data_IF_346768408453
#
_entry.id   IF_346768408453
#
_cell.length_a   1.000
_cell.length_b   1.000
_cell.length_c   1.000
_cell.angle_alpha   90.00
_cell.angle_beta   90.00
_cell.angle_gamma   90.00
#
_symmetry.space_group_name_H-M   'P 1'
#
loop_
_entity.id
_entity.type
_entity.pdbx_description
1 polymer ?
#
# COMPACT_ATOMS: atom_id res chain seq x y z
N UNK A 1 26.66 23.57 -2.56
CA UNK A 1 24.90 23.12 -3.25
C UNK A 1 24.50 22.21 -2.18
N UNK A 2 23.50 22.68 -2.38
CA UNK A 2 22.45 22.20 -0.86
C UNK A 2 22.31 20.16 -1.63
N UNK A 3 22.25 19.26 -0.54
CA UNK A 3 22.04 17.85 -0.74
C UNK A 3 20.14 18.14 -0.48
N UNK A 4 19.06 17.34 -1.08
CA UNK A 4 17.85 17.48 -1.24
C UNK A 4 17.55 16.07 -0.73
N UNK A 5 17.24 15.55 0.15
CA UNK A 5 16.31 14.10 0.21
C UNK A 5 14.99 14.52 -0.11
N UNK A 6 14.09 13.64 -0.94
CA UNK A 6 12.53 13.67 -1.51
C UNK A 6 11.98 12.50 -1.15
N UNK A 7 11.32 12.05 -0.19
CA UNK A 7 10.21 11.23 0.20
C UNK A 7 8.81 10.80 -0.53
N UNK A 8 9.05 9.92 -1.73
CA UNK A 8 7.60 10.20 -2.22
C UNK A 8 6.40 9.35 -1.83
N UNK A 9 5.26 9.94 -1.09
CA UNK A 9 4.55 8.64 -0.51
C UNK A 9 3.09 8.13 -1.53
N UNK A 10 2.59 7.13 -1.31
CA UNK A 10 1.27 6.97 -2.06
C UNK A 10 1.67 7.22 -4.04
N UNK A 11 0.33 6.47 -4.27
CA UNK A 11 0.65 6.52 -5.66
C UNK A 11 0.20 7.76 -6.41
N UNK A 12 -0.87 8.81 -5.61
CA UNK A 12 -1.91 9.72 -6.38
C UNK A 12 -0.62 10.99 -6.40
N UNK A 13 0.33 11.18 -5.43
CA UNK A 13 1.24 12.23 -6.08
C UNK A 13 1.85 11.98 -7.37
N UNK A 14 2.53 10.68 -7.95
CA UNK A 14 3.26 10.54 -9.09
C UNK A 14 1.87 10.14 -9.82
N UNK A 15 0.85 9.81 -10.16
CA UNK A 15 -0.36 10.03 -10.83
C UNK A 15 -0.48 10.85 -11.29
N UNK A 16 -0.95 11.98 -10.50
CA UNK A 16 -0.97 13.78 -10.65
C UNK A 16 0.00 14.45 -11.43
N UNK A 17 1.25 13.48 -11.48
CA UNK A 17 2.62 14.53 -11.93
C UNK A 17 3.28 15.35 -10.96
N UNK A 18 2.53 15.45 -9.97
CA UNK A 18 2.95 16.65 -9.14
C UNK A 18 4.52 16.39 -8.49
N UNK A 19 4.95 15.05 -8.07
CA UNK A 19 6.08 14.34 -7.37
C UNK A 19 7.37 14.56 -8.42
N UNK A 20 6.70 14.63 -9.96
CA UNK A 20 8.18 14.62 -10.77
C UNK A 20 8.22 16.60 -10.53
N UNK A 21 7.19 17.48 -10.64
CA UNK A 21 7.36 18.67 -10.72
C UNK A 21 7.80 19.55 -9.55
N UNK A 22 8.11 18.92 -8.12
CA UNK A 22 8.25 19.16 -7.44
C UNK A 22 10.00 18.62 -7.05
N UNK A 23 10.05 17.22 -8.00
CA UNK A 23 11.59 16.86 -7.94
C UNK A 23 12.43 17.92 -8.86
N UNK A 24 11.89 18.39 -9.86
CA UNK A 24 12.50 19.22 -10.64
C UNK A 24 12.53 20.51 -9.55
N UNK A 25 11.79 21.29 -9.64
CA UNK A 25 11.82 22.50 -8.70
C UNK A 25 12.86 22.33 -7.85
N UNK A 26 12.94 21.21 -7.08
CA UNK A 26 13.76 21.14 -6.05
C UNK A 26 15.18 21.12 -6.62
N UNK A 27 15.92 20.11 -7.30
CA UNK A 27 16.78 20.24 -8.43
C UNK A 27 17.42 21.83 -9.20
N UNK A 28 16.92 22.55 -9.05
CA UNK A 28 17.47 24.12 -9.26
C UNK A 28 17.79 24.82 -7.85
N UNK A 29 17.64 23.89 -6.85
CA UNK A 29 18.58 24.71 -5.44
C UNK A 29 19.46 23.73 -5.24
N UNK A 30 19.81 22.34 -5.43
CA UNK A 30 20.82 21.49 -5.12
C UNK A 30 20.68 20.36 -5.27
N UNK A 31 21.90 18.77 -5.33
CA UNK A 31 21.62 17.66 -5.96
C UNK A 31 19.82 17.31 -4.71
N UNK A 32 19.17 16.31 -5.76
CA UNK A 32 17.80 15.96 -5.11
C UNK A 32 18.13 14.23 -5.21
N UNK A 33 17.93 13.45 -4.10
CA UNK A 33 18.14 11.97 -3.86
C UNK A 33 16.57 12.01 -3.82
N UNK A 34 15.89 11.25 -4.58
CA UNK A 34 14.28 11.01 -3.93
C UNK A 34 14.46 9.01 -4.22
N UNK A 35 13.41 9.19 -3.00
CA UNK A 35 12.90 7.79 -2.56
C UNK A 35 11.60 7.38 -2.37
N UNK A 36 10.85 6.49 -2.54
CA UNK A 36 9.77 6.07 -2.29
C UNK A 36 9.35 5.38 -0.54
N UNK A 37 8.29 5.58 -0.28
CA UNK A 37 7.40 5.09 0.99
C UNK A 37 6.20 4.57 0.58
N UNK A 38 6.15 3.25 0.91
CA UNK A 38 4.92 2.51 0.58
C UNK A 38 4.97 1.64 -1.13
N UNK A 39 3.88 0.74 -1.16
CA UNK A 39 4.14 -0.22 -2.22
C UNK A 39 3.38 -0.19 -3.35
N UNK A 40 2.24 0.80 -3.01
CA UNK A 40 1.74 0.95 -4.48
C UNK A 40 1.95 1.64 -5.17
N UNK A 41 2.89 2.94 -4.45
CA UNK A 41 3.60 4.23 -4.96
C UNK A 41 4.60 3.48 -6.06
N UNK A 42 5.23 2.03 -5.64
CA UNK A 42 6.15 1.30 -7.01
C UNK A 42 5.33 1.23 -8.35
N UNK A 43 4.04 1.04 -8.14
CA UNK A 43 3.31 1.03 -9.17
C UNK A 43 3.22 1.96 -9.76
N UNK A 44 3.02 3.23 -9.69
CA UNK A 44 3.05 4.80 -9.86
C UNK A 44 4.27 4.97 -10.41
N UNK A 45 5.28 4.68 -9.73
CA UNK A 45 6.83 5.10 -10.10
C UNK A 45 6.78 4.25 -11.42
N UNK A 46 6.21 3.27 -12.04
CA UNK A 46 6.55 2.54 -13.29
C UNK A 46 5.69 2.88 -14.20
N UNK A 47 4.50 3.34 -13.75
CA UNK A 47 3.66 3.92 -14.83
C UNK A 47 4.07 5.17 -15.67
N UNK A 48 4.85 6.03 -14.57
CA UNK A 48 4.81 7.16 -14.85
C UNK A 48 6.28 7.18 -15.30
N UNK A 49 6.95 6.17 -15.49
CA UNK A 49 8.41 6.01 -16.09
C UNK A 49 9.58 6.72 -15.19
N UNK A 50 9.29 6.91 -13.86
CA UNK A 50 10.04 7.26 -12.51
C UNK A 50 11.25 6.53 -12.00
N UNK A 51 11.95 5.28 -12.37
CA UNK A 51 12.59 4.36 -11.98
C UNK A 51 13.44 4.89 -11.59
N UNK A 52 14.13 5.81 -12.36
CA UNK A 52 15.58 6.33 -13.06
C UNK A 52 15.41 7.25 -11.98
N UNK A 53 14.35 8.22 -11.63
CA UNK A 53 14.32 9.19 -10.52
C UNK A 53 14.07 9.06 -9.40
N UNK A 54 12.95 7.99 -8.93
CA UNK A 54 13.00 7.55 -7.41
C UNK A 54 13.24 6.49 -7.37
N UNK A 55 14.07 5.82 -5.86
CA UNK A 55 14.43 4.85 -5.67
C UNK A 55 13.42 3.99 -5.15
N UNK A 56 13.42 2.84 -5.94
CA UNK A 56 12.30 2.13 -5.52
C UNK A 56 12.76 0.59 -4.95
N UNK A 57 14.40 0.70 -5.26
CA UNK A 57 14.64 -0.56 -5.25
C UNK A 57 14.59 -1.36 -3.44
N UNK A 58 14.20 -0.63 -2.59
CA UNK A 58 13.89 -1.29 -0.77
C UNK A 58 12.52 -0.73 -0.50
N UNK A 59 12.16 -1.58 0.51
CA UNK A 59 10.57 -1.24 0.84
C UNK A 59 10.73 -0.81 2.40
N UNK A 60 10.74 1.11 2.37
CA UNK A 60 10.80 1.37 3.29
C UNK A 60 9.52 1.94 3.95
N UNK A 61 9.42 2.31 5.43
CA UNK A 61 8.26 3.26 6.24
C UNK A 61 8.81 4.58 5.58
N UNK A 62 7.88 5.41 5.55
CA UNK A 62 8.04 7.13 5.19
C UNK A 62 9.14 7.51 6.46
N UNK A 63 9.17 7.26 7.60
CA UNK A 63 9.79 7.36 8.71
C UNK A 63 11.02 7.31 8.45
N UNK A 64 11.11 5.64 8.09
CA UNK A 64 12.40 5.23 8.15
C UNK A 64 13.28 6.09 6.65
N UNK A 65 12.62 5.96 5.82
CA UNK A 65 13.06 7.00 4.51
C UNK A 65 13.68 8.52 5.13
N UNK A 66 13.13 9.11 5.38
CA UNK A 66 13.12 10.20 6.13
C UNK A 66 14.59 10.31 6.71
N UNK A 67 14.63 9.49 8.07
CA UNK A 67 15.74 9.11 9.12
C UNK A 67 17.26 8.21 8.57
N UNK A 68 16.92 8.08 7.38
CA UNK A 68 17.90 7.81 6.20
C UNK A 68 18.59 9.01 5.64
N UNK A 69 17.63 9.66 4.94
CA UNK A 69 18.02 10.81 4.11
C UNK A 69 18.83 11.92 4.92
N UNK A 70 18.06 11.85 6.57
CA UNK A 70 18.64 12.82 7.16
C UNK A 70 20.18 12.84 7.20
N UNK A 71 20.25 12.12 7.12
CA UNK A 71 22.36 11.66 7.14
C UNK A 71 23.40 12.16 6.66
N UNK A 72 22.49 12.43 5.30
CA UNK A 72 23.16 12.85 4.11
C UNK A 72 22.55 14.15 3.56
N UNK A 73 21.49 14.62 3.68
CA UNK A 73 21.09 15.32 3.02
C UNK A 73 20.60 16.84 4.24
N UNK A 74 20.66 17.90 3.57
CA UNK A 74 20.44 19.36 4.26
C UNK A 74 18.95 19.29 4.93
N UNK A 75 17.69 19.03 4.03
CA UNK A 75 16.95 19.26 4.11
C UNK A 75 16.37 17.86 3.23
N UNK A 76 15.11 17.45 4.16
CA UNK A 76 13.95 16.31 3.44
C UNK A 76 12.95 16.94 3.35
N UNK A 77 12.42 16.73 2.08
CA UNK A 77 11.10 16.80 1.63
C UNK A 77 10.40 15.30 2.03
N UNK A 78 9.10 15.74 2.29
CA UNK A 78 7.84 14.40 2.64
C UNK A 78 6.65 15.43 1.82
N UNK A 79 6.78 14.11 0.22
CA UNK A 79 5.68 14.45 -0.52
C UNK A 79 4.89 13.72 -0.51
N UNK A 80 3.26 13.85 0.22
CA UNK A 80 1.84 13.08 -0.36
C UNK A 80 1.03 14.34 -0.34
N UNK A 81 -0.11 13.16 -0.85
CA UNK A 81 -1.63 13.53 -1.81
C UNK A 81 -2.79 12.76 -0.56
N UNK A 82 -3.20 13.17 0.02
CA UNK A 82 -4.21 13.02 1.12
C UNK A 82 -5.25 13.08 0.40
N UNK A 83 -6.25 12.34 0.65
CA UNK A 83 -7.93 12.28 0.32
C UNK A 83 -8.23 13.95 0.84
N UNK A 84 -7.84 14.64 1.60
CA UNK A 84 -8.24 15.71 2.45
C UNK A 84 -6.85 16.32 3.04
N UNK A 85 -6.71 18.13 3.25
CA UNK A 85 -5.95 18.46 4.48
C UNK A 85 -5.77 16.97 5.08
N UNK A 86 -6.99 17.13 5.98
CA UNK A 86 -6.78 16.44 7.43
C UNK A 86 -6.31 15.31 7.39
N UNK A 87 -6.58 14.28 6.24
CA UNK A 87 -5.44 13.13 6.38
C UNK A 87 -4.39 13.12 5.97
N UNK A 88 -3.73 13.74 5.00
CA UNK A 88 -2.51 14.49 4.89
C UNK A 88 -1.56 14.78 6.14
N UNK A 89 -2.12 15.88 6.77
CA UNK A 89 -1.96 16.65 8.18
C UNK A 89 -1.46 15.27 9.14
N UNK A 90 -2.75 14.48 9.48
CA UNK A 90 -2.69 13.22 10.10
C UNK A 90 -1.58 12.33 9.28
N UNK A 91 -1.23 11.85 8.72
CA UNK A 91 -0.03 11.24 7.79
C UNK A 91 1.38 11.82 7.96
N UNK A 92 1.53 13.48 7.97
CA UNK A 92 2.22 13.94 8.59
C UNK A 92 2.76 13.66 9.75
N UNK A 93 1.85 14.13 10.48
CA UNK A 93 1.65 14.15 12.17
C UNK A 93 2.03 12.69 12.89
N UNK A 94 2.03 11.61 12.29
CA UNK A 94 2.43 10.34 12.22
C UNK A 94 3.70 9.96 12.04
N UNK A 95 4.00 10.18 10.85
CA UNK A 95 5.17 9.95 10.42
C UNK A 95 6.44 10.34 11.15
N UNK A 96 6.45 11.78 11.56
CA UNK A 96 7.15 12.89 12.15
C UNK A 96 6.76 13.02 13.94
N UNK A 97 6.42 11.87 13.70
CA UNK A 97 6.38 11.23 16.02
C UNK A 97 6.78 10.38 15.82
N UNK A 98 7.14 9.76 14.62
CA UNK A 98 8.16 8.53 14.38
C UNK A 98 9.77 8.67 14.03
N UNK A 99 10.14 9.65 13.55
CA UNK A 99 11.41 9.94 13.48
C UNK A 99 12.33 9.73 14.30
N UNK A 100 13.36 9.28 14.04
CA UNK A 100 14.57 8.78 15.17
C UNK A 100 15.60 10.22 15.13
N UNK A 101 15.58 10.71 13.94
CA UNK A 101 16.55 11.99 13.85
C UNK A 101 15.18 13.47 13.89
N UNK A 102 16.67 14.60 13.82
CA UNK A 102 15.64 15.63 14.00
C UNK A 102 15.74 16.53 12.76
N UNK A 103 15.63 16.17 11.41
CA UNK A 103 15.81 16.52 10.19
C UNK A 103 15.08 18.10 9.98
N UNK A 104 15.70 18.65 8.96
CA UNK A 104 14.99 20.16 7.93
C UNK A 104 13.96 19.56 7.69
N UNK A 105 13.08 18.87 8.10
CA UNK A 105 11.71 18.22 7.44
C UNK A 105 10.49 19.25 7.04
N UNK A 106 10.41 18.97 5.32
CA UNK A 106 9.15 19.64 5.22
C UNK A 106 8.47 18.79 4.36
N UNK A 107 6.90 19.28 4.72
CA UNK A 107 6.13 18.52 3.77
C UNK A 107 5.16 19.44 2.75
N UNK A 108 4.88 18.53 1.62
CA UNK A 108 4.31 19.16 0.54
C UNK A 108 3.19 18.21 0.59
N UNK A 109 2.01 18.77 0.81
CA UNK A 109 0.52 18.00 1.00
C UNK A 109 -1.08 18.77 -0.37
N UNK A 110 -0.77 17.58 -0.67
CA UNK A 110 -2.04 17.95 -2.13
C UNK A 110 -1.73 19.34 -2.48
N UNK A 111 -0.72 19.26 -3.77
CA UNK A 111 0.29 20.24 -3.90
C UNK A 111 -0.86 20.28 -5.19
N UNK A 112 -1.29 21.79 -5.76
CA UNK A 112 -2.42 21.88 -6.83
C UNK A 112 -3.94 21.75 -6.08
N UNK A 113 -4.05 21.23 -5.02
CA UNK A 113 -5.48 21.64 -4.19
C UNK A 113 -5.81 22.87 -3.63
N UNK A 114 -7.02 23.14 -3.75
CA UNK A 114 -7.17 24.39 -3.09
C UNK A 114 -7.09 24.61 -1.42
N UNK A 115 -7.33 23.38 -1.14
CA UNK A 115 -6.57 23.36 0.85
C UNK A 115 -5.22 22.45 0.58
N UNK A 116 -4.46 22.58 -0.19
CA UNK A 116 -3.15 22.58 -0.35
C UNK A 116 -1.83 23.03 0.74
N UNK A 117 -1.10 22.59 0.74
CA UNK A 117 -0.62 22.98 2.19
C UNK A 117 0.90 22.51 1.93
N UNK A 118 2.22 23.45 2.41
CA UNK A 118 3.61 23.43 2.98
C UNK A 118 3.53 23.24 4.07
N UNK A 119 3.98 22.06 5.05
CA UNK A 119 3.94 22.32 6.67
C UNK A 119 4.98 21.99 7.01
N UNK A 120 6.00 22.86 7.85
CA UNK A 120 7.25 22.91 8.26
C UNK A 120 7.63 22.28 9.66
N UNK A 121 7.92 21.03 9.85
CA UNK A 121 8.12 20.27 10.92
C UNK A 121 9.45 20.39 11.90
N UNK A 122 10.07 21.58 11.02
CA UNK A 122 11.51 21.87 11.75
C UNK A 122 11.99 23.17 11.64
N UNK A 123 11.52 24.51 12.37
CA UNK A 123 11.74 25.88 12.33
C UNK A 123 12.94 26.27 11.36
N UNK A 124 14.23 25.13 11.60
CA UNK A 124 15.17 25.71 10.31
C UNK A 124 14.98 25.35 9.67
N UNK A 125 13.96 24.72 9.11
CA UNK A 125 13.57 24.97 7.45
C UNK A 125 12.69 25.60 7.18
N UNK A 126 12.04 27.21 7.99
CA UNK A 126 10.82 27.69 7.74
C UNK A 126 11.27 28.81 6.51
N UNK A 127 12.68 29.60 6.59
CA UNK A 127 12.90 29.92 5.16
C UNK A 127 12.99 29.52 3.86
N UNK A 128 13.59 27.99 3.75
CA UNK A 128 13.38 27.18 2.68
C UNK A 128 11.69 26.82 2.23
N UNK A 129 10.97 26.43 3.55
CA UNK A 129 9.50 25.95 3.09
C UNK A 129 8.78 27.53 2.39
N UNK A 130 9.47 28.63 2.85
CA UNK A 130 8.73 29.83 2.77
C UNK A 130 8.85 30.32 1.03
N UNK A 131 9.99 29.89 0.56
CA UNK A 131 10.59 30.45 -0.86
C UNK A 131 9.69 28.87 -1.68
N UNK A 132 9.75 27.49 -1.21
CA UNK A 132 8.97 26.45 -1.98
C UNK A 132 7.49 27.00 -2.20
N UNK A 133 6.58 27.91 -0.80
CA UNK A 133 5.42 27.80 -0.92
C UNK A 133 5.01 28.72 -1.77
N UNK A 134 5.99 30.20 -1.48
CA UNK A 134 5.79 31.00 -2.73
C UNK A 134 5.72 30.43 -4.24
N UNK A 135 6.76 29.25 -4.56
CA UNK A 135 6.39 28.84 -6.14
C UNK A 135 5.66 27.93 -6.79
N UNK A 136 5.28 27.24 -5.09
CA UNK A 136 3.72 26.12 -5.54
C UNK A 136 2.67 26.85 -5.17
N UNK A 137 2.38 28.23 -4.91
CA UNK A 137 1.30 28.94 -4.58
C UNK A 137 0.27 28.02 -3.22
N UNK A 138 1.11 27.65 -2.31
CA UNK A 138 0.66 26.83 -1.20
C UNK A 138 0.80 27.88 0.32
N UNK A 139 -0.79 27.61 0.84
CA UNK A 139 -0.95 27.99 2.52
C UNK A 139 0.72 27.51 3.08
N UNK A 140 1.86 27.97 3.93
CA UNK A 140 2.17 27.24 5.06
C UNK A 140 1.55 27.09 6.27
N UNK A 141 1.90 26.22 6.44
CA UNK A 141 1.42 25.68 8.23
C UNK A 141 2.19 25.18 8.60
N UNK A 142 2.48 25.84 10.80
CA UNK A 142 3.23 25.30 11.47
C UNK A 142 2.80 24.29 11.95
N UNK A 143 3.94 23.14 12.35
CA UNK A 143 4.02 21.82 13.30
C UNK A 143 2.96 22.40 14.23
N UNK A 144 3.10 22.90 15.16
CA UNK A 144 2.31 23.47 15.85
C UNK A 144 0.61 23.43 15.83
N UNK A 145 0.26 24.06 14.58
CA UNK A 145 -1.08 24.39 14.08
C UNK A 145 -1.78 22.63 13.79
N UNK A 146 -1.08 22.03 13.32
CA UNK A 146 -1.12 20.59 12.93
C UNK A 146 -1.46 19.79 14.45
N UNK A 147 -0.44 19.66 14.77
CA UNK A 147 -0.53 19.36 16.28
C UNK A 147 -1.86 19.41 16.93
N UNK A 148 -2.43 20.78 16.80
CA UNK A 148 -4.09 21.20 17.55
C UNK A 148 -4.69 20.58 16.39
N UNK A 149 -4.39 20.72 15.23
CA UNK A 149 -5.53 19.69 14.54
C UNK A 149 -6.14 18.33 14.60
N UNK A 150 -4.79 17.91 15.60
CA UNK A 150 -5.20 16.21 15.07
C UNK A 150 -4.74 15.77 16.53
N UNK A 151 -4.22 16.65 17.93
CA UNK A 151 -4.44 16.26 19.23
C UNK A 151 -5.60 15.64 20.18
N UNK A 152 -7.08 16.00 19.47
CA UNK A 152 -8.44 15.72 19.99
C UNK A 152 -8.27 14.03 20.09
N UNK A 153 -8.29 13.27 21.42
CA UNK A 153 -8.46 12.28 21.41
C UNK A 153 -8.57 10.65 20.48
N UNK A 154 -7.04 10.76 19.86
CA UNK A 154 -6.93 10.14 18.67
C UNK A 154 -6.96 8.88 19.01
N UNK A 155 -6.53 8.17 20.51
CA UNK A 155 -6.42 6.68 20.83
C UNK A 155 -6.37 7.24 22.45
N UNK A 156 -7.67 6.34 23.26
CA UNK A 156 -7.70 6.36 24.66
C UNK A 156 -8.04 4.80 25.32
N UNK A 157 -8.08 4.89 26.33
CA UNK A 157 -8.44 3.54 26.96
C UNK A 157 -9.70 3.62 28.29
N UNK A 158 -10.47 2.64 27.74
CA UNK A 158 -11.70 2.58 29.05
C UNK A 158 -12.29 1.41 29.20
N UNK A 159 -12.39 1.20 30.18
CA UNK A 159 -12.99 -0.26 30.42
C UNK A 159 -12.37 -1.34 30.00
N UNK A 160 -11.35 -1.55 30.40
CA UNK A 160 -9.73 -2.48 29.55
C UNK A 160 -10.28 -2.95 27.74
N UNK A 161 -10.71 -1.76 27.44
CA UNK A 161 -10.40 -1.63 25.58
C UNK A 161 -10.22 -0.71 25.61
N UNK A 162 -9.14 -0.59 24.46
CA UNK A 162 -8.28 0.60 23.64
C UNK A 162 -8.85 0.78 22.38
N UNK A 163 -9.42 2.38 22.21
CA UNK A 163 -9.97 2.98 20.88
C UNK A 163 -8.91 4.19 20.54
N UNK A 164 -9.39 3.93 18.78
CA UNK A 164 -8.53 4.62 18.13
C UNK A 164 -9.33 5.00 16.69
N UNK A 165 -9.63 6.41 17.19
CA UNK A 165 -10.10 7.29 15.88
C UNK A 165 -9.40 7.04 14.84
N UNK A 166 -9.98 6.83 13.60
CA UNK A 166 -9.91 6.33 12.00
C UNK A 166 -10.05 7.84 11.52
N UNK A 167 -8.91 8.37 11.12
CA UNK A 167 -8.95 10.01 10.80
C UNK A 167 -9.12 10.16 9.50
N UNK A 168 -9.97 11.28 8.54
CA UNK A 168 -10.16 11.33 7.62
C UNK A 168 -10.51 10.02 6.57
N UNK A 169 -11.73 9.29 7.25
CA UNK A 169 -12.44 8.20 6.41
C UNK A 169 -13.61 8.50 5.98
N UNK A 170 -14.19 8.05 4.64
CA UNK A 170 -15.46 8.35 4.29
C UNK A 170 -16.13 7.14 4.55
N UNK A 171 -17.46 7.74 4.76
CA UNK A 171 -18.38 6.64 4.22
C UNK A 171 -18.54 5.49 3.47
N UNK A 172 -18.49 4.21 3.21
CA UNK A 172 -18.37 3.34 2.34
C UNK A 172 -16.92 2.49 2.29
N UNK A 173 -15.80 3.43 3.11
CA UNK A 173 -15.06 3.19 2.37
C UNK A 173 -14.09 1.39 3.12
N UNK A 174 -13.46 0.70 2.57
CA UNK A 174 -12.74 -0.21 3.53
C UNK A 174 -11.63 0.25 4.63
N UNK A 175 -11.43 -0.30 5.27
CA UNK A 175 -11.11 0.06 6.94
C UNK A 175 -9.23 -0.94 6.65
N UNK A 176 -8.41 -1.00 6.47
CA UNK A 176 -7.18 -1.76 6.90
C UNK A 176 -6.73 -1.22 7.40
N UNK A 177 -6.12 -2.87 8.70
CA UNK A 177 -5.03 -2.27 9.79
C UNK A 177 -4.05 -3.14 8.82
N UNK A 178 -2.76 -2.92 9.75
CA UNK A 178 -1.32 -3.87 8.98
C UNK A 178 -2.03 -4.32 7.53
N UNK A 179 -2.89 -4.06 6.92
CA UNK A 179 -2.68 -4.27 5.30
C UNK A 179 -3.90 -5.05 5.06
N UNK A 180 -4.53 -5.29 5.99
CA UNK A 180 -6.05 -6.66 6.35
C UNK A 180 -6.85 -5.56 6.49
N UNK A 181 -7.72 -5.90 5.58
CA UNK A 181 -9.42 -5.55 5.60
C UNK A 181 -9.60 -5.98 6.55
N UNK A 182 -10.49 -5.18 7.77
CA UNK A 182 -10.78 -5.65 9.19
C UNK A 182 -12.45 -5.20 9.07
N UNK A 183 -12.80 -4.29 8.27
CA UNK A 183 -14.15 -3.33 8.30
C UNK A 183 -14.84 -2.72 6.86
N UNK A 184 -15.40 -2.22 7.22
CA UNK A 184 -15.98 -0.91 6.23
C UNK A 184 -16.55 0.23 7.35
N UNK A 185 -16.27 1.52 6.67
CA UNK A 185 -17.42 2.66 7.14
C UNK A 185 -18.79 2.77 6.85
N UNK A 186 -19.01 3.08 7.67
CA UNK A 186 -20.64 3.72 7.61
C UNK A 186 -21.20 4.69 7.93
N UNK A 187 -20.48 5.51 8.47
CA UNK A 187 -19.94 7.14 8.80
C UNK A 187 -18.54 7.70 8.48
N UNK A 188 -18.86 9.22 8.37
CA UNK A 188 -17.13 9.47 8.32
C UNK A 188 -16.52 9.74 9.74
N UNK A 189 -17.12 9.33 11.18
CA UNK A 189 -16.47 9.05 12.45
C UNK A 189 -16.43 7.71 12.81
N UNK A 190 -15.30 7.05 12.64
CA UNK A 190 -14.75 5.92 12.87
C UNK A 190 -13.81 5.40 14.05
N UNK A 191 -14.24 4.75 15.21
CA UNK A 191 -13.55 4.47 15.98
C UNK A 191 -13.03 2.67 16.02
N UNK A 192 -11.78 2.35 15.80
CA UNK A 192 -11.27 0.87 16.40
C UNK A 192 -11.47 0.81 17.81
N UNK A 193 -12.13 -0.27 18.15
CA UNK A 193 -12.13 -0.50 19.30
C UNK A 193 -11.23 -2.38 19.47
N UNK A 194 -10.46 -1.93 20.58
CA UNK A 194 -9.59 -3.56 21.03
C UNK A 194 -9.67 -3.83 21.97
N UNK A 195 -9.93 -5.25 22.47
CA UNK A 195 -9.90 -5.80 23.91
C UNK A 195 -9.18 -7.25 24.13
N UNK A 196 -7.69 -6.70 24.72
CA UNK A 196 -6.48 -7.63 24.87
C UNK A 196 -5.96 -7.94 23.45
N UNK A 197 -5.67 -7.01 22.86
CA UNK A 197 -4.96 -7.03 21.62
C UNK A 197 -5.77 -7.04 19.90
N UNK A 198 -7.43 -7.77 20.52
CA UNK A 198 -8.36 -8.22 19.30
C UNK A 198 -8.93 -7.61 18.75
N UNK A 199 -9.14 -6.46 17.90
CA UNK A 199 -10.36 -5.52 17.11
C UNK A 199 -11.67 -6.58 17.43
N UNK A 200 -12.28 -5.91 18.35
CA UNK A 200 -14.01 -6.56 18.76
C UNK A 200 -14.99 -5.86 17.93
N UNK A 201 -14.66 -4.69 17.57
CA UNK A 201 -15.73 -3.88 16.91
C UNK A 201 -15.23 -2.26 16.42
N UNK A 202 -16.22 -1.31 15.62
CA UNK A 202 -15.68 -0.69 14.78
C UNK A 202 -17.01 0.38 14.75
N UNK A 203 -17.11 1.06 15.71
CA UNK A 203 -17.98 2.09 15.81
C UNK A 203 -17.97 3.47 14.88
N UNK A 204 -19.14 3.29 14.28
CA UNK A 204 -19.31 4.18 12.95
C UNK A 204 -18.88 3.22 11.80
N UNK A 205 -18.90 1.93 11.84
CA UNK A 205 -18.09 0.74 11.04
C UNK A 205 -18.78 -0.65 10.87
N UNK A 206 -19.02 -1.01 10.28
CA UNK A 206 -19.06 -2.76 10.47
C UNK A 206 -18.15 -3.59 10.50
N UNK A 207 -17.61 -4.29 11.54
CA UNK A 207 -16.89 -5.37 11.40
C UNK A 207 -16.50 -6.31 10.37
N UNK A 208 -15.43 -6.36 9.85
CA UNK A 208 -15.21 -7.91 8.86
C UNK A 208 -14.95 -8.94 9.64
N UNK A 209 -15.68 -9.82 10.40
CA UNK A 209 -15.09 -11.12 11.59
C UNK A 209 -14.05 -11.49 11.12
N UNK A 210 -13.90 -12.48 9.47
CA UNK A 210 -13.27 -13.21 9.21
C UNK A 210 -11.50 -12.17 8.55
N UNK A 211 -11.78 -10.76 8.68
CA UNK A 211 -10.80 -9.76 8.42
C UNK A 211 -9.72 -9.69 9.86
N UNK A 212 -10.72 -10.16 10.86
CA UNK A 212 -9.95 -9.37 11.94
C UNK A 212 -9.46 -10.95 12.25
N UNK A 213 -9.83 -12.24 12.52
CA UNK A 213 -9.39 -12.87 12.18
C UNK A 213 -8.04 -13.39 11.72
N UNK A 214 -8.35 -13.18 10.52
CA UNK A 214 -7.01 -12.88 9.52
C UNK A 214 -5.40 -11.86 10.27
N UNK A 215 -6.01 -10.64 10.81
CA UNK A 215 -5.38 -9.94 11.59
C UNK A 215 -4.88 -10.56 13.08
N UNK A 216 -5.65 -11.31 13.52
CA UNK A 216 -5.01 -11.65 14.72
C UNK A 216 -5.04 -10.35 16.03
N UNK A 217 -3.77 -10.66 17.01
CA UNK A 217 -3.57 -9.64 17.96
C UNK A 217 -2.62 -8.91 17.25
N UNK A 218 -3.11 -7.27 17.52
CA UNK A 218 -2.76 -5.88 17.51
C UNK A 218 -2.84 -4.84 18.41
N UNK A 219 -1.38 -4.32 18.62
CA UNK A 219 -1.17 -2.86 18.86
C UNK A 219 -2.30 -1.92 18.39
N UNK A 220 -2.96 -1.16 18.68
CA UNK A 220 -3.67 -0.39 18.01
C UNK A 220 -3.36 1.06 17.78
N UNK A 221 -2.08 1.48 19.08
CA UNK A 221 -1.57 2.65 18.58
C UNK A 221 -0.25 2.62 17.97
N UNK A 222 0.36 1.32 17.65
CA UNK A 222 1.52 1.10 16.59
C UNK A 222 1.00 0.84 15.28
N UNK A 223 -0.35 0.13 15.05
CA UNK A 223 -0.79 -0.14 14.14
C UNK A 223 -0.89 0.51 12.93
N UNK A 224 -0.77 0.33 11.63
CA UNK A 224 -0.82 0.97 10.50
C UNK A 224 -2.15 1.16 9.31
N UNK A 225 -3.05 2.20 9.99
CA UNK A 225 -4.37 2.43 9.41
C UNK A 225 -4.49 3.08 8.44
N UNK A 226 -4.99 2.70 7.38
CA UNK A 226 -5.15 3.07 5.84
C UNK A 226 -7.08 2.81 5.55
N UNK A 227 -7.29 4.16 5.26
CA UNK A 227 -8.76 3.40 4.48
C UNK A 227 -8.85 4.07 2.68
N UNK A 228 -9.85 3.71 2.54
CA UNK A 228 -10.23 3.51 0.78
C UNK A 228 -9.66 2.51 -0.24
N UNK A 229 -9.35 3.09 -1.28
CA UNK A 229 -8.51 2.60 -2.77
C UNK A 229 -6.97 2.71 -2.31
N UNK A 230 -6.44 1.35 -2.51
CA UNK A 230 -4.99 1.37 -2.28
C UNK A 230 -4.79 2.23 -3.94
N UNK A 231 -5.10 2.99 -4.47
CA UNK A 231 -5.10 3.52 -5.53
C UNK A 231 -6.27 3.91 -6.13
N UNK A 232 -6.50 5.25 -6.52
CA UNK A 232 -7.83 5.93 -6.71
C UNK A 232 -7.97 6.06 -8.50
N UNK A 233 -6.65 6.71 -8.62
CA UNK A 233 -6.37 7.35 -9.75
C UNK A 233 -7.01 6.52 -10.96
N UNK A 234 -7.62 6.16 -12.37
CA UNK A 234 -7.35 5.81 -13.29
C UNK A 234 -5.85 6.04 -13.73
N UNK A 235 -5.80 4.73 -14.36
CA UNK A 235 -4.17 4.67 -15.04
C UNK A 235 -4.05 3.53 -15.91
N UNK A 236 -3.26 3.90 -17.00
CA UNK A 236 -2.75 2.89 -18.20
C UNK A 236 -1.36 2.03 -17.77
N UNK A 237 -1.80 1.00 -17.54
CA UNK A 237 -0.70 0.24 -16.71
C UNK A 237 0.26 0.51 -18.07
N UNK A 238 1.90 -0.05 -17.39
CA UNK A 238 2.49 -0.55 -18.61
C UNK A 238 3.31 -1.49 -18.46
N UNK A 239 3.96 -2.65 -19.62
CA UNK A 239 4.75 -3.81 -19.28
C UNK A 239 6.38 -2.96 -19.12
N UNK A 240 6.48 -3.06 -18.04
CA UNK A 240 8.40 -2.91 -17.91
C UNK A 240 9.49 -4.03 -18.09
N UNK A 241 9.03 -5.42 -18.27
CA UNK A 241 9.73 -6.24 -19.01
C UNK A 241 8.75 -7.44 -19.82
N UNK A 242 9.19 -7.75 -20.98
CA UNK A 242 8.42 -8.59 -21.32
C UNK A 242 9.49 -9.89 -21.59
N UNK A 243 8.85 -11.30 -21.21
CA UNK A 243 9.00 -12.59 -20.64
C UNK A 243 9.33 -13.29 -22.60
N UNK A 244 10.64 -13.63 -22.33
CA UNK A 244 11.54 -14.81 -23.10
C UNK A 244 10.52 -16.27 -22.87
N UNK A 245 10.34 -17.30 -23.98
CA UNK A 245 10.31 -18.57 -23.61
C UNK A 245 11.31 -19.43 -22.98
N UNK A 246 10.75 -20.10 -21.58
CA UNK A 246 12.07 -21.14 -21.10
C UNK A 246 11.46 -22.51 -21.18
N UNK A 247 12.25 -22.97 -21.19
CA UNK A 247 12.64 -24.49 -20.21
C UNK A 247 12.09 -24.95 -19.57
N UNK A 248 11.94 -24.13 -18.19
CA UNK A 248 11.56 -24.49 -17.23
C UNK A 248 10.85 -22.91 -16.36
N UNK A 249 10.43 -23.02 -15.67
CA UNK A 249 9.48 -21.74 -15.00
C UNK A 249 9.96 -22.01 -13.50
N UNK A 250 9.93 -20.77 -12.82
CA UNK A 250 9.86 -20.42 -11.71
C UNK A 250 8.18 -20.52 -11.12
N UNK A 251 7.96 -20.75 -10.29
CA UNK A 251 6.45 -20.33 -9.59
C UNK A 251 6.61 -20.01 -8.65
N UNK A 252 5.86 -18.74 -8.25
CA UNK A 252 6.08 -18.32 -6.69
C UNK A 252 4.14 -18.73 -6.35
N UNK A 253 4.51 -18.54 -4.62
CA UNK A 253 3.26 -18.67 -3.96
C UNK A 253 2.94 -17.68 -3.02
N UNK A 254 1.41 -16.91 -3.15
CA UNK A 254 1.38 -16.02 -2.60
C UNK A 254 0.13 -16.34 -1.87
N UNK A 255 -0.69 -16.27 -0.22
CA UNK A 255 -1.33 -16.16 0.52
C UNK A 255 -1.99 -15.14 1.07
N UNK A 256 -1.08 -14.31 1.08
CA UNK A 256 -1.20 -12.95 2.14
C UNK A 256 -1.10 -11.46 1.31
N UNK A 257 -2.06 -10.77 1.03
CA UNK A 257 -2.09 -9.43 0.94
C UNK A 257 -1.33 -8.39 1.08
N UNK A 258 -0.79 -9.11 2.35
CA UNK A 258 0.75 -8.23 2.83
C UNK A 258 1.80 -8.26 2.67
N UNK A 259 1.97 -9.02 2.00
CA UNK A 259 3.64 -9.62 1.53
C UNK A 259 3.93 -8.92 0.49
N UNK A 260 5.29 -8.87 0.10
CA UNK A 260 5.55 -7.70 -0.66
C UNK A 260 5.52 -8.18 -2.51
N UNK A 261 4.66 -8.22 -2.83
CA UNK A 261 4.08 -8.47 -3.66
C UNK A 261 5.74 -8.53 -5.04
N UNK A 262 6.38 -7.21 -4.88
CA UNK A 262 7.48 -7.15 -5.43
C UNK A 262 8.81 -8.23 -5.31
N UNK A 263 8.40 -8.98 -4.79
CA UNK A 263 9.74 -9.71 -4.33
C UNK A 263 9.09 -11.07 -5.61
N UNK A 264 8.02 -11.56 -6.33
CA UNK A 264 7.74 -12.45 -7.07
C UNK A 264 7.61 -11.52 -8.57
N UNK A 265 8.11 -10.75 -8.61
CA UNK A 265 8.11 -9.88 -10.17
C UNK A 265 8.81 -10.43 -11.51
N UNK A 266 9.87 -11.40 -10.72
CA UNK A 266 10.69 -12.69 -11.27
C UNK A 266 10.39 -14.10 -11.69
N UNK A 267 9.58 -14.48 -10.59
CA UNK A 267 8.93 -15.21 -10.86
C UNK A 267 7.79 -15.25 -12.25
N UNK A 268 7.59 -16.58 -12.96
CA UNK A 268 7.01 -16.88 -14.09
C UNK A 268 6.05 -17.02 -14.24
N UNK A 269 5.18 -17.40 -13.21
CA UNK A 269 4.05 -17.70 -12.47
C UNK A 269 3.66 -17.29 -11.26
N UNK A 270 2.25 -16.93 -10.72
CA UNK A 270 2.47 -16.74 -8.93
C UNK A 270 0.73 -17.69 -8.93
N UNK A 271 0.93 -18.66 -8.21
CA UNK A 271 -0.53 -19.04 -7.08
C UNK A 271 -0.56 -18.33 -6.32
N UNK A 272 -2.24 -17.91 -6.54
CA UNK A 272 -2.22 -16.80 -5.36
C UNK A 272 -3.49 -17.08 -4.45
N UNK A 273 -3.85 -17.26 -3.24
CA UNK A 273 -4.66 -17.26 -2.55
C UNK A 273 -5.56 -16.40 -1.95
N UNK A 274 -7.00 -16.09 -2.05
CA UNK A 274 -7.91 -15.07 -2.01
C UNK A 274 -7.95 -13.98 -2.64
N UNK A 275 -9.16 -13.69 -2.77
CA UNK A 275 -9.69 -12.65 -3.26
C UNK A 275 -8.83 -11.23 -3.78
N UNK A 276 -8.76 -10.45 -2.93
CA UNK A 276 -7.77 -9.08 -2.91
C UNK A 276 -6.28 -9.38 -2.84
N UNK A 277 -5.75 -10.70 -2.63
CA UNK A 277 -4.38 -10.82 -2.98
C UNK A 277 -4.45 -11.20 -4.49
N UNK A 278 -5.35 -12.02 -4.71
CA UNK A 278 -4.95 -12.22 -6.04
C UNK A 278 -5.54 -11.02 -7.18
N UNK A 279 -6.27 -10.09 -6.33
CA UNK A 279 -6.77 -8.72 -7.27
C UNK A 279 -5.27 -7.94 -7.12
N UNK A 280 -4.39 -7.03 -5.95
CA UNK A 280 -3.63 -6.87 -6.27
C UNK A 280 -2.23 -7.55 -6.47
N UNK A 281 -2.20 -8.70 -6.48
CA UNK A 281 -0.62 -9.31 -7.08
C UNK A 281 -1.15 -9.30 -8.60
N UNK A 282 -2.33 -9.58 -9.13
CA UNK A 282 -2.65 -9.56 -10.36
C UNK A 282 -2.42 -7.96 -11.02
N UNK A 283 -2.58 -7.23 -10.55
CA UNK A 283 -2.37 -5.32 -10.64
C UNK A 283 -1.05 -5.24 -10.49
N UNK A 284 -0.35 -5.64 -9.91
CA UNK A 284 1.09 -5.13 -9.65
C UNK A 284 1.90 -5.82 -10.19
N UNK A 285 1.70 -7.00 -10.32
CA UNK A 285 2.25 -8.06 -11.87
C UNK A 285 2.38 -8.11 -13.09
N UNK A 286 1.13 -7.66 -13.05
CA UNK A 286 0.88 -7.07 -14.70
C UNK A 286 2.15 -6.81 -15.41
N UNK A 287 2.54 -5.89 -14.86
CA UNK A 287 3.94 -4.25 -15.27
C UNK A 287 5.20 -5.38 -15.69
N UNK A 288 5.09 -6.73 -14.93
CA UNK A 288 6.20 -7.80 -15.35
C UNK A 288 6.13 -8.79 -15.53
N UNK A 289 4.90 -8.57 -16.33
CA UNK A 289 4.41 -10.04 -17.63
C UNK A 289 4.67 -10.97 -17.00
N UNK A 290 3.91 -11.32 -15.26
CA UNK A 290 3.37 -12.48 -14.46
C UNK A 290 2.13 -12.93 -14.69
N UNK A 291 1.72 -13.97 -15.09
CA UNK A 291 0.21 -14.20 -15.19
C UNK A 291 0.32 -14.85 -13.49
N UNK A 292 -1.28 -14.84 -13.26
CA UNK A 292 -1.92 -15.47 -11.79
C UNK A 292 -2.46 -16.70 -12.40
N UNK A 293 -2.55 -17.65 -11.53
CA UNK A 293 -3.20 -18.81 -10.81
C UNK A 293 -3.85 -18.48 -9.47
N UNK A 294 -5.05 -17.83 -9.65
CA UNK A 294 -5.62 -17.49 -8.35
C UNK A 294 -6.75 -18.21 -8.05
N UNK A 295 -6.85 -18.66 -6.25
CA UNK A 295 -7.94 -18.99 -5.88
C UNK A 295 -9.35 -18.51 -4.89
N UNK A 296 -9.98 -18.11 -5.58
CA UNK A 296 -11.30 -16.74 -4.91
C UNK A 296 -11.95 -17.82 -4.71
N UNK A 297 -12.88 -16.87 -3.41
CA UNK A 297 -14.18 -17.61 -2.93
C UNK A 297 -15.42 -16.78 -3.46
N UNK A 298 -14.75 -15.60 -3.90
CA UNK A 298 -15.77 -14.50 -4.34
C UNK A 298 -16.07 -13.33 -3.70
N UNK A 299 -15.56 -13.38 -2.33
CA UNK A 299 -15.58 -11.87 -1.47
C UNK A 299 -14.57 -11.02 -1.49
N UNK A 300 -14.99 -10.25 -2.47
CA UNK A 300 -13.70 -8.96 -3.02
C UNK A 300 -13.95 -7.88 -2.36
N UNK A 301 -13.33 -7.01 -2.04
CA UNK A 301 -12.81 -5.90 -0.84
C UNK A 301 -12.97 -5.29 -1.97
N UNK A 302 -13.05 -5.39 -2.59
CA UNK A 302 -12.24 -3.92 -4.00
C UNK A 302 -11.78 -2.96 -3.69
N UNK A 303 -10.26 -3.29 -3.58
CA UNK A 303 -9.37 -2.86 -2.81
C UNK A 303 -8.52 -2.01 -3.87
N UNK A 304 -9.03 -1.89 -4.88
CA UNK A 304 -8.48 -1.50 -6.44
C UNK A 304 -9.46 -1.34 -7.23
N UNK A 305 -10.02 0.05 -7.94
CA UNK A 305 -10.85 0.27 -8.81
C UNK A 305 -10.90 -0.95 -10.26
N UNK A 306 -9.60 -1.06 -10.56
CA UNK A 306 -9.79 -2.34 -11.59
C UNK A 306 -8.36 -2.70 -11.83
N UNK A 307 -8.06 -4.04 -11.49
CA UNK A 307 -7.12 -4.71 -11.25
C UNK A 307 -6.66 -4.94 -12.81
N UNK A 308 -5.65 -5.33 -13.34
CA UNK A 308 -4.78 -6.30 -14.64
C UNK A 308 -4.70 -7.11 -14.28
N UNK A 309 -4.55 -7.78 -15.50
CA UNK A 309 -4.22 -9.51 -15.70
C UNK A 309 -3.34 -9.86 -16.60
N UNK A 310 -2.68 -10.34 -16.51
CA UNK A 310 -2.18 -11.01 -17.90
C UNK A 310 -2.43 -12.10 -18.54
N UNK A 311 -2.36 -12.25 -19.92
CA UNK A 311 -3.10 -13.00 -20.62
C UNK A 311 -2.37 -14.70 -20.23
N UNK A 312 -2.39 -15.68 -20.28
CA UNK A 312 -2.27 -16.51 -19.39
C UNK A 312 -2.29 -16.65 -17.85
N UNK A 313 -3.42 -15.80 -17.16
CA UNK A 313 -4.06 -15.81 -16.17
C UNK A 313 -4.95 -16.77 -16.00
N UNK A 314 -5.44 -17.71 -14.59
CA UNK A 314 -6.37 -18.32 -14.80
C UNK A 314 -6.97 -17.90 -13.48
N UNK A 315 -8.08 -17.44 -12.75
CA UNK A 315 -8.62 -17.56 -11.78
C UNK A 315 -9.27 -19.07 -11.95
N UNK A 316 -9.89 -19.43 -10.47
CA UNK A 316 -10.30 -20.58 -10.16
C UNK A 316 -11.39 -20.20 -8.91
N UNK A 317 -12.82 -19.88 -9.42
CA UNK A 317 -13.47 -19.20 -8.09
C UNK A 317 -14.49 -20.20 -7.52
N UNK A 318 -14.01 -20.64 -6.61
CA UNK A 318 -14.82 -21.80 -5.59
C UNK A 318 -15.78 -21.28 -4.76
N UNK A 319 -16.44 -22.43 -3.44
CA UNK A 319 -17.31 -21.78 -3.09
C UNK A 319 -16.75 -21.17 -1.86
N UNK A 320 -17.92 -20.18 -1.61
CA UNK A 320 -17.46 -19.53 -0.33
C UNK A 320 -16.64 -20.03 1.05
N UNK A 321 -15.25 -19.35 1.57
CA UNK A 321 -14.69 -20.20 2.31
C UNK A 321 -13.51 -21.53 2.13
N UNK A 322 -13.68 -21.39 0.98
CA UNK A 322 -12.47 -22.60 0.92
C UNK A 322 -11.18 -21.80 0.38
N UNK A 323 -11.04 -21.20 -0.50
CA UNK A 323 -10.10 -20.51 -1.08
C UNK A 323 -9.08 -20.49 -0.06
N UNK A 324 -8.90 -20.85 1.64
CA UNK A 324 -8.11 -21.00 2.90
C UNK A 324 -7.52 -22.36 2.74
N UNK A 325 -8.63 -23.17 2.97
CA UNK A 325 -8.25 -24.73 3.17
C UNK A 325 -7.60 -25.24 2.02
N UNK A 326 -7.79 -24.97 0.69
CA UNK A 326 -7.45 -25.22 -0.78
C UNK A 326 -5.92 -25.06 -0.55
N UNK A 327 -5.93 -23.58 -0.75
CA UNK A 327 -4.13 -22.92 -0.52
C UNK A 327 -3.33 -23.79 0.47
N UNK A 328 -3.81 -23.59 1.64
CA UNK A 328 -3.15 -24.99 2.65
C UNK A 328 -2.72 -25.71 1.91
N UNK A 329 -3.49 -26.88 1.65
CA UNK A 329 -3.35 -27.98 0.72
C UNK A 329 -2.50 -27.94 -0.69
N UNK A 330 -2.23 -26.95 -1.17
CA UNK A 330 -1.88 -26.08 -2.42
C UNK A 330 0.03 -26.22 -2.28
N UNK A 331 -0.23 -25.51 -1.03
CA UNK A 331 1.16 -25.21 -0.42
C UNK A 331 2.33 -26.34 0.37
N UNK A 332 1.08 -27.23 0.91
CA UNK A 332 1.71 -28.33 1.16
C UNK A 332 1.82 -29.81 0.15
N UNK A 333 0.90 -30.12 -0.53
CA UNK A 333 1.21 -30.99 -1.62
C UNK A 333 2.06 -30.78 -2.91
N UNK A 334 2.04 -29.41 -3.26
CA UNK A 334 2.76 -28.80 -4.33
C UNK A 334 3.95 -28.69 -4.21
N UNK A 335 3.85 -27.35 -3.04
CA UNK A 335 5.05 -26.39 -3.04
C UNK A 335 5.68 -26.72 -1.81
N UNK A 336 5.15 -28.02 -0.98
CA UNK A 336 5.99 -28.64 -0.33
C UNK A 336 6.14 -27.75 0.99
N UNK A 337 5.70 -27.01 1.40
CA UNK A 337 5.55 -25.86 2.47
C UNK A 337 6.57 -24.62 1.91
N UNK A 338 7.26 -24.43 1.02
CA UNK A 338 8.00 -23.22 0.18
C UNK A 338 7.23 -22.62 -0.87
N UNK A 339 7.90 -21.51 -0.82
CA UNK A 339 7.37 -20.24 -1.07
C UNK A 339 7.66 -20.32 -2.98
N UNK A 340 8.82 -20.96 -3.04
CA UNK A 340 9.17 -21.20 -4.66
C UNK A 340 9.35 -22.77 -5.09
N UNK A 341 8.67 -22.97 -6.53
CA UNK A 341 9.52 -24.08 -6.54
C UNK A 341 9.74 -24.31 -8.54
N UNK A 342 9.91 -24.99 -8.60
CA UNK A 342 10.15 -25.36 -10.36
C UNK A 342 9.58 -26.13 -11.45
N UNK A 343 9.38 -26.05 -12.24
CA UNK A 343 8.39 -26.78 -12.99
C UNK A 343 8.88 -26.85 -14.53
N UNK A 344 8.86 -27.78 -14.79
CA UNK A 344 8.56 -27.34 -16.68
C UNK A 344 7.75 -27.56 -17.33
N UNK A 345 6.19 -27.22 -16.81
CA UNK A 345 5.15 -27.16 -17.63
C UNK A 345 3.95 -26.79 -16.70
N UNK A 346 3.29 -24.97 -16.67
CA UNK A 346 2.22 -24.71 -16.14
C UNK A 346 1.05 -25.32 -16.52
N UNK A 347 0.98 -25.73 -17.67
CA UNK A 347 -0.57 -26.95 -17.76
C UNK A 347 -0.58 -27.92 -16.97
N UNK A 348 0.64 -28.61 -16.80
CA UNK A 348 0.45 -29.75 -15.58
C UNK A 348 0.42 -29.15 -14.43
N UNK A 349 0.56 -27.90 -13.76
CA UNK A 349 0.48 -27.24 -12.71
C UNK A 349 -1.40 -26.84 -12.33
N UNK A 350 -1.96 -26.29 -13.61
CA UNK A 350 -2.95 -25.92 -13.41
C UNK A 350 -3.86 -27.39 -13.38
N UNK A 351 -3.82 -28.35 -14.05
CA UNK A 351 -4.68 -29.93 -13.51
C UNK A 351 -3.92 -30.33 -12.56
N UNK A 352 -3.17 -30.07 -11.76
CA UNK A 352 -2.81 -30.86 -10.54
C UNK A 352 -3.66 -29.98 -8.71
N UNK A 353 -3.54 -28.60 -9.78
CA UNK A 353 -4.29 -27.31 -8.62
C UNK A 353 -5.92 -28.08 -8.63
N UNK A 354 -6.64 -28.22 -10.11
CA UNK A 354 -7.72 -28.57 -10.40
C UNK A 354 -8.10 -30.02 -10.02
N UNK A 355 -7.10 -31.30 -9.65
CA UNK A 355 -7.49 -32.05 -9.20
C UNK A 355 -7.35 -32.93 -7.64
N UNK A 356 -6.51 -31.48 -7.15
CA UNK A 356 -6.72 -31.39 -5.80
C UNK A 356 -8.73 -30.79 -5.41
N UNK A 357 -8.82 -29.90 -6.07
CA UNK A 357 -10.35 -28.63 -6.05
C UNK A 357 -11.14 -30.00 -6.32
N UNK A 358 -11.28 -30.76 -7.41
CA UNK A 358 -12.22 -32.05 -7.45
C UNK A 358 -12.13 -33.03 -6.70
N UNK A 359 -11.43 -33.58 -5.78
CA UNK A 359 -11.23 -34.53 -4.94
C UNK A 359 -12.30 -34.07 -3.61
N UNK A 360 -12.20 -32.73 -3.33
CA UNK A 360 -12.44 -32.04 -2.25
C UNK A 360 -14.17 -31.73 -2.40
N UNK A 361 -15.10 -32.19 -3.39
CA UNK A 361 -16.03 -32.59 -4.17
C UNK A 361 -16.43 -31.01 -4.21
N UNK A 362 -16.57 -30.20 -4.46
CA UNK A 362 -16.61 -28.53 -3.97
C UNK A 362 -17.07 -28.08 -5.78
N UNK A 363 -17.92 -27.12 -5.93
CA UNK A 363 -18.17 -26.47 -7.35
C UNK A 363 -17.22 -25.60 -7.34
N UNK A 364 -16.77 -25.12 -8.41
CA UNK A 364 -15.94 -23.83 -8.95
C UNK A 364 -16.27 -23.61 -10.31
N UNK A 365 -15.58 -22.47 -10.52
CA UNK A 365 -16.00 -21.54 -12.03
C UNK A 365 -14.02 -21.26 -12.28
N UNK A 366 -14.07 -21.15 -13.84
CA UNK A 366 -12.78 -20.96 -14.67
C UNK A 366 -12.64 -19.66 -15.23
N UNK A 367 -12.15 -18.73 -14.95
CA UNK A 367 -12.14 -17.84 -15.73
C UNK A 367 -10.37 -17.76 -16.29
N UNK A 368 -10.16 -17.68 -17.79
CA UNK A 368 -8.87 -17.61 -18.08
C UNK A 368 -9.10 -16.16 -18.86
N UNK A 369 -7.57 -15.66 -19.05
CA UNK A 369 -7.20 -14.33 -19.46
C UNK A 369 -5.94 -14.18 -20.56
#
# INVERSE_FOLDING_TARGET
MLKIGVVVHGPHIIDTGYALKIIKLLERYGKVKAVLGGTMGRTAVYDAHLENIIDISKKRLPSESIDMLAKECDFVFLLDYGKSKITGHAFGYKVFKKLKTNPKLIQIERPGEKDGTIIVWNKKAENFAKKIAKKLKLKLVKKEDVEKEIKGKIIYEKNGKKYRRVLGVSKGENIFVNGIVVGKAKSDEVTLVAKNGIIIDIIGGKLKKHGVEKLGKVDLEKAIIKTGLLRRSEVKARKVIKRKSKKEFNVGFLDHAAEDVYQLKNCDVVVTIGDDTTLVASDILYRFDVPVIGITDGDVDKVVKKGFKNPGSMIIEVEKGWDDKIGKIILSKIFKNKKYIKIKNINKLKRKIQEIINKMNIKYNIKEF
#
